data_IF_545642194820
#
_entry.id   IF_545642194820
#
_cell.length_a   1.000
_cell.length_b   1.000
_cell.length_c   1.000
_cell.angle_alpha   90.00
_cell.angle_beta   90.00
_cell.angle_gamma   90.00
#
_symmetry.space_group_name_H-M   'P 1'
#
loop_
_entity.id
_entity.type
_entity.pdbx_description
1 polymer ?
#
# COMPACT_ATOMS: atom_id res chain seq x y z
N UNK A 1 11.93 16.26 -12.88
CA UNK A 1 11.81 14.68 -13.45
C UNK A 1 10.93 14.15 -14.42
N UNK A 2 10.79 13.82 -15.56
CA UNK A 2 9.54 13.75 -16.11
C UNK A 2 8.95 12.46 -15.47
N UNK A 3 7.75 12.30 -14.77
CA UNK A 3 7.08 11.44 -14.24
C UNK A 3 6.48 10.61 -15.60
N UNK A 4 6.70 9.35 -16.21
CA UNK A 4 6.75 8.56 -17.11
C UNK A 4 5.50 7.97 -16.11
N UNK A 5 4.14 8.38 -16.94
CA UNK A 5 3.12 7.56 -16.37
C UNK A 5 2.46 6.36 -17.21
N UNK A 6 2.33 5.64 -16.58
CA UNK A 6 1.76 4.46 -17.02
C UNK A 6 0.86 4.30 -17.74
N UNK A 7 0.55 3.66 -19.33
CA UNK A 7 -0.54 3.76 -19.88
C UNK A 7 -1.53 2.60 -19.85
N UNK A 8 -2.99 3.09 -19.56
CA UNK A 8 -3.77 1.51 -19.42
C UNK A 8 -3.92 1.08 -20.37
N UNK A 9 -3.76 1.07 -22.12
CA UNK A 9 -3.50 0.31 -23.14
C UNK A 9 -2.64 -0.38 -22.84
N UNK A 10 -1.59 -0.07 -22.54
CA UNK A 10 -0.20 -1.25 -22.77
C UNK A 10 -0.30 -2.15 -21.22
N UNK A 11 -0.96 -1.73 -20.16
CA UNK A 11 -1.27 -2.90 -19.32
C UNK A 11 -2.39 -3.60 -19.73
N UNK A 12 -3.51 -2.97 -20.34
CA UNK A 12 -4.38 -4.27 -21.24
C UNK A 12 -3.67 -5.06 -21.89
N UNK A 13 -2.74 -4.47 -22.68
CA UNK A 13 -2.31 -5.70 -23.97
C UNK A 13 -1.65 -6.75 -23.44
N UNK A 14 -0.74 -5.86 -21.86
CA UNK A 14 -0.11 -7.37 -21.27
C UNK A 14 -0.67 -8.18 -20.34
N UNK A 15 -1.50 -7.56 -19.91
CA UNK A 15 -2.56 -8.43 -19.29
C UNK A 15 -3.50 -9.78 -20.44
N UNK A 16 -3.90 -9.19 -21.56
CA UNK A 16 -4.31 -9.90 -22.62
C UNK A 16 -3.11 -11.10 -23.00
N UNK A 17 -1.69 -10.40 -23.29
CA UNK A 17 -0.83 -11.25 -24.13
C UNK A 17 -0.28 -12.32 -22.77
N UNK A 18 -0.50 -12.03 -21.47
CA UNK A 18 -0.57 -12.84 -20.31
C UNK A 18 -1.25 -14.31 -20.26
N UNK A 19 -2.43 -14.19 -21.18
CA UNK A 19 -3.35 -15.33 -21.05
C UNK A 19 -2.84 -16.45 -22.22
N UNK A 20 -1.79 -16.17 -22.90
CA UNK A 20 -1.08 -16.97 -23.96
C UNK A 20 0.35 -17.50 -23.76
N UNK A 21 0.81 -16.42 -23.07
CA UNK A 21 2.21 -16.72 -22.72
C UNK A 21 2.17 -17.06 -20.98
N UNK A 22 2.97 -15.93 -20.05
CA UNK A 22 3.42 -16.09 -18.52
C UNK A 22 2.55 -14.58 -17.84
N UNK A 23 1.54 -15.48 -17.57
CA UNK A 23 0.53 -14.60 -16.51
C UNK A 23 1.42 -13.95 -15.66
N UNK A 24 0.69 -12.02 -15.34
CA UNK A 24 1.69 -11.74 -14.04
C UNK A 24 2.53 -10.39 -14.93
N UNK A 25 2.70 -9.97 -16.46
CA UNK A 25 3.37 -9.17 -16.86
C UNK A 25 2.80 -7.69 -16.66
N UNK A 26 1.46 -7.46 -16.84
CA UNK A 26 1.34 -6.31 -16.22
C UNK A 26 0.95 -5.93 -15.18
N UNK A 27 1.25 -6.72 -14.01
CA UNK A 27 1.24 -6.52 -12.51
C UNK A 27 2.61 -5.99 -12.28
N UNK A 28 3.65 -6.26 -12.87
CA UNK A 28 4.91 -5.76 -12.82
C UNK A 28 4.95 -4.54 -13.43
N UNK A 29 4.75 -4.15 -14.86
CA UNK A 29 3.98 -2.96 -15.34
C UNK A 29 3.17 -2.06 -14.30
N UNK A 30 2.52 -2.83 -13.92
CA UNK A 30 1.44 -1.69 -13.02
C UNK A 30 2.40 -1.19 -11.60
N UNK A 31 3.51 -2.12 -11.35
CA UNK A 31 4.57 -1.72 -9.83
C UNK A 31 4.22 -2.37 -9.08
N UNK A 32 3.05 -3.47 -9.26
CA UNK A 32 3.01 -4.61 -7.92
C UNK A 32 3.46 -6.06 -8.57
N UNK A 33 5.13 -5.80 -7.48
CA UNK A 33 6.18 -7.29 -8.22
C UNK A 33 5.28 -8.15 -7.10
N UNK A 34 4.86 -7.94 -6.36
CA UNK A 34 4.44 -9.21 -5.16
C UNK A 34 3.52 -9.77 -6.12
N UNK A 35 2.61 -9.39 -6.45
CA UNK A 35 1.11 -9.71 -7.51
C UNK A 35 2.09 -10.34 -8.39
N UNK A 36 2.47 -9.32 -9.25
CA UNK A 36 3.54 -10.25 -10.62
C UNK A 36 4.31 -11.55 -10.08
N UNK A 37 4.65 -11.70 -9.18
CA UNK A 37 5.53 -12.98 -8.60
C UNK A 37 4.42 -14.11 -8.61
N UNK A 38 3.48 -13.36 -7.55
CA UNK A 38 1.94 -14.94 -7.73
C UNK A 38 1.85 -15.35 -8.61
N UNK A 39 1.56 -14.34 -9.36
CA UNK A 39 0.64 -14.98 -10.77
C UNK A 39 1.50 -15.82 -11.30
N UNK A 40 3.19 -15.52 -11.62
CA UNK A 40 3.75 -16.12 -11.87
C UNK A 40 4.20 -17.66 -11.44
N UNK A 41 4.28 -17.29 -10.45
CA UNK A 41 4.50 -19.24 -9.42
C UNK A 41 3.01 -19.96 -9.13
N UNK A 42 2.29 -19.17 -9.61
CA UNK A 42 0.87 -19.62 -9.99
C UNK A 42 0.55 -20.20 -11.69
N UNK A 43 1.24 -19.77 -12.40
CA UNK A 43 0.94 -19.48 -14.09
C UNK A 43 1.20 -21.02 -14.78
N UNK A 44 1.52 -22.19 -13.97
CA UNK A 44 1.07 -23.73 -13.64
C UNK A 44 -0.29 -24.10 -13.67
N UNK A 45 -1.57 -23.25 -13.03
CA UNK A 45 -2.75 -23.24 -13.10
C UNK A 45 -3.65 -22.39 -14.32
N UNK A 46 -4.58 -22.72 -14.55
CA UNK A 46 -5.41 -21.49 -15.35
C UNK A 46 -5.89 -20.73 -14.52
N UNK A 47 -5.60 -20.08 -13.48
CA UNK A 47 -6.40 -19.11 -12.66
C UNK A 47 -6.14 -18.00 -13.10
N UNK A 48 -4.25 -18.10 -12.95
CA UNK A 48 -4.32 -16.63 -13.42
C UNK A 48 -4.78 -16.46 -14.93
N UNK A 49 -4.14 -17.39 -15.54
CA UNK A 49 -4.97 -17.13 -17.02
C UNK A 49 -6.78 -16.13 -17.55
N UNK A 50 -6.78 -16.96 -16.31
CA UNK A 50 -8.37 -16.07 -16.57
C UNK A 50 -8.29 -14.78 -15.77
N UNK A 51 -7.70 -15.18 -14.72
CA UNK A 51 -7.75 -13.39 -13.92
C UNK A 51 -7.29 -12.47 -14.60
N UNK A 52 -5.89 -12.66 -15.39
CA UNK A 52 -5.35 -11.76 -16.26
C UNK A 52 -6.46 -11.37 -17.24
N UNK A 53 -7.01 -12.33 -17.76
CA UNK A 53 -8.14 -12.06 -19.11
C UNK A 53 -9.18 -11.13 -18.43
N UNK A 54 -9.50 -11.27 -16.96
CA UNK A 54 -10.72 -10.27 -16.54
C UNK A 54 -10.21 -9.00 -16.15
N UNK A 55 -8.50 -9.09 -15.76
CA UNK A 55 -8.43 -7.71 -15.78
C UNK A 55 -7.93 -6.86 -16.55
N UNK A 56 -7.42 -7.60 -17.39
CA UNK A 56 -7.30 -6.66 -18.93
C UNK A 56 -9.30 -5.89 -19.33
N UNK A 57 -10.23 -6.87 -19.59
CA UNK A 57 -11.12 -5.86 -19.56
C UNK A 57 -11.44 -5.34 -18.75
N UNK A 58 -10.99 -5.00 -17.56
CA UNK A 58 -11.25 -4.21 -16.31
C UNK A 58 -10.58 -3.28 -16.36
N UNK A 59 -9.07 -3.27 -16.60
CA UNK A 59 -8.15 -2.17 -17.57
C UNK A 59 -9.10 -1.14 -18.59
N UNK A 60 -9.44 -1.97 -19.67
CA UNK A 60 -9.80 -1.18 -20.62
C UNK A 60 -11.36 -0.65 -20.33
N UNK A 61 -11.92 -0.77 -19.49
CA UNK A 61 -13.23 -0.43 -18.62
C UNK A 61 -13.07 0.71 -18.12
N UNK A 62 -11.74 1.11 -17.52
CA UNK A 62 -11.61 2.37 -16.32
C UNK A 62 -11.26 3.40 -17.19
N UNK A 63 -11.48 4.43 -16.39
CA UNK A 63 -11.77 5.74 -17.17
C UNK A 63 -10.04 6.38 -16.75
N UNK A 64 -9.67 6.93 -17.63
CA UNK A 64 -7.79 7.20 -17.19
C UNK A 64 -7.42 8.15 -16.17
N UNK A 65 -8.50 8.96 -15.21
CA UNK A 65 -8.08 9.45 -14.32
C UNK A 65 -8.72 8.38 -12.98
N UNK A 66 -9.50 7.11 -12.82
CA UNK A 66 -9.11 6.23 -12.54
C UNK A 66 -8.30 4.82 -12.38
N UNK A 67 -7.78 5.07 -13.65
CA UNK A 67 -6.13 4.22 -13.74
C UNK A 67 -4.59 4.51 -13.05
N UNK A 68 -5.37 6.37 -13.07
CA UNK A 68 -3.65 7.41 -12.93
C UNK A 68 -3.83 7.11 -11.27
N UNK A 69 -5.26 7.17 -10.34
CA UNK A 69 -5.27 7.51 -9.72
C UNK A 69 -5.30 6.12 -8.51
N UNK A 70 -5.19 4.80 -9.29
CA UNK A 70 -5.27 3.39 -8.96
C UNK A 70 -3.62 2.78 -9.36
N UNK A 71 -2.80 3.42 -10.61
CA UNK A 71 -1.96 2.68 -10.74
C UNK A 71 -0.64 3.75 -10.76
N UNK A 72 -0.78 5.00 -11.16
CA UNK A 72 -0.02 6.25 -11.22
C UNK A 72 0.56 7.39 -9.86
N UNK A 73 -0.50 7.02 -9.28
CA UNK A 73 -0.43 7.67 -7.65
C UNK A 73 -0.26 6.52 -6.49
N UNK A 74 1.46 6.73 -6.71
CA UNK A 74 2.71 5.23 -5.96
C UNK A 74 1.87 5.09 -4.33
N UNK A 75 0.85 4.25 -4.33
CA UNK A 75 0.05 4.13 -3.48
C UNK A 75 -0.18 2.40 -3.08
N UNK A 76 0.70 1.51 -2.37
CA UNK A 76 0.41 0.24 -1.73
C UNK A 76 1.34 0.08 -0.81
N UNK A 77 3.13 0.48 -0.98
CA UNK A 77 4.19 0.56 0.21
C UNK A 77 3.87 1.71 0.90
N UNK A 78 3.34 2.45 0.75
CA UNK A 78 3.59 3.93 0.99
C UNK A 78 2.48 3.92 2.36
N UNK A 79 1.01 3.13 2.05
CA UNK A 79 0.15 3.62 2.81
C UNK A 79 0.42 2.23 3.99
N UNK A 80 1.31 1.25 3.85
CA UNK A 80 1.33 0.58 5.77
C UNK A 80 2.78 1.43 6.06
N UNK A 81 3.70 2.21 5.28
CA UNK A 81 4.99 2.87 5.78
C UNK A 81 4.03 4.14 6.77
N UNK A 82 3.01 4.76 6.15
CA UNK A 82 2.71 6.30 6.15
C UNK A 82 1.36 5.70 7.33
N UNK A 83 0.98 4.61 7.75
CA UNK A 83 0.12 4.21 8.64
C UNK A 83 1.20 4.19 9.94
N UNK A 84 2.37 3.31 9.85
CA UNK A 84 2.97 3.35 10.76
C UNK A 84 3.22 4.79 11.47
N UNK A 85 4.60 5.75 10.18
CA UNK A 85 4.50 6.81 10.88
C UNK A 85 3.80 7.49 11.06
N UNK A 86 2.28 7.65 11.22
CA UNK A 86 0.92 8.54 11.43
C UNK A 86 0.95 8.12 13.20
N UNK A 87 1.12 6.96 13.48
CA UNK A 87 0.94 6.74 14.51
C UNK A 87 2.48 6.54 15.71
N UNK A 88 3.55 7.11 14.92
CA UNK A 88 4.63 7.20 16.16
C UNK A 88 4.37 8.48 15.94
N UNK A 89 3.82 9.62 15.25
CA UNK A 89 3.96 10.56 15.56
C UNK A 89 2.39 11.28 16.48
N UNK A 90 1.35 10.65 16.33
CA UNK A 90 0.25 10.49 17.55
C UNK A 90 0.68 10.47 18.84
N UNK A 91 1.98 9.42 18.82
CA UNK A 91 1.80 9.09 20.37
C UNK A 91 2.79 9.77 20.70
N UNK A 92 4.22 10.01 19.83
CA UNK A 92 5.03 11.07 20.61
C UNK A 92 4.23 12.20 21.09
N UNK A 93 3.48 13.08 20.11
CA UNK A 93 2.61 14.10 20.74
C UNK A 93 2.10 13.30 21.86
N UNK A 94 1.19 12.69 22.32
CA UNK A 94 0.51 12.21 23.39
C UNK A 94 1.58 11.89 24.69
N UNK A 95 2.61 11.45 24.07
CA UNK A 95 4.21 11.90 25.06
C UNK A 95 4.21 13.16 25.73
N UNK A 96 4.00 14.22 24.69
CA UNK A 96 4.75 15.65 25.25
C UNK A 96 3.78 16.15 26.26
N UNK A 97 2.67 15.87 25.75
CA UNK A 97 1.44 16.28 26.16
C UNK A 97 1.41 15.90 27.93
N UNK A 98 1.55 14.26 28.35
CA UNK A 98 1.87 13.50 29.57
C UNK A 98 2.88 14.47 29.95
N UNK A 99 3.92 14.65 29.45
CA UNK A 99 5.04 15.47 29.81
C UNK A 99 4.82 16.64 30.66
N UNK A 100 4.07 17.52 29.75
CA UNK A 100 3.35 19.23 30.49
C UNK A 100 2.69 18.36 31.53
N UNK A 101 1.53 17.84 31.65
CA UNK A 101 0.50 17.51 32.78
C UNK A 101 1.56 16.88 33.53
N UNK A 102 2.76 16.30 33.43
CA UNK A 102 3.56 16.29 34.70
C UNK A 102 4.21 17.09 35.44
N UNK A 103 4.75 17.87 34.43
CA UNK A 103 5.49 19.34 34.75
C UNK A 103 4.88 20.52 35.28
N UNK A 104 3.18 20.16 34.96
CA UNK A 104 2.09 21.28 35.50
C UNK A 104 2.00 20.47 37.17
N UNK A 105 2.27 19.33 37.64
CA UNK A 105 1.91 18.80 38.53
C UNK A 105 0.65 18.59 38.34
N UNK A 106 -0.06 18.56 37.33
CA UNK A 106 -1.76 17.45 37.21
C UNK A 106 -1.68 16.13 37.75
N UNK A 107 -0.42 15.68 37.41
CA UNK A 107 -0.79 14.06 37.35
C UNK A 107 0.61 13.49 38.14
N UNK A 108 0.93 12.55 38.84
CA UNK A 108 1.76 11.88 39.78
C UNK A 108 3.03 11.64 38.77
N UNK A 109 4.29 11.04 39.12
CA UNK A 109 5.28 10.66 37.92
C UNK A 109 4.38 9.53 38.38
N UNK A 110 3.97 8.77 39.41
CA UNK A 110 3.52 6.73 39.03
C UNK A 110 2.58 6.60 37.68
N UNK A 111 1.53 7.70 38.16
CA UNK A 111 0.74 7.83 36.73
C UNK A 111 0.85 8.17 35.29
N UNK A 112 1.97 8.81 35.35
CA UNK A 112 2.97 9.03 34.04
C UNK A 112 3.41 8.10 33.53
N UNK A 113 4.31 7.01 34.51
CA UNK A 113 5.02 5.88 33.87
C UNK A 113 3.85 5.07 33.46
N UNK A 114 3.28 4.78 33.84
CA UNK A 114 1.36 3.93 33.82
C UNK A 114 0.91 3.88 32.17
N UNK A 115 1.09 5.68 31.92
CA UNK A 115 0.00 5.98 30.87
C UNK A 115 1.28 5.89 29.61
N UNK A 116 2.47 6.53 30.47
CA UNK A 116 3.97 5.97 29.08
C UNK A 116 3.91 4.56 28.51
N UNK A 117 3.50 3.62 29.46
CA UNK A 117 3.97 2.04 29.05
C UNK A 117 2.95 1.67 28.14
N UNK A 118 1.09 2.15 28.69
CA UNK A 118 0.43 1.62 27.57
C UNK A 118 0.72 2.43 26.54
N UNK A 119 0.89 3.54 26.15
CA UNK A 119 1.17 4.17 24.45
C UNK A 119 2.60 3.61 23.93
N UNK A 120 3.79 2.90 24.84
CA UNK A 120 5.07 2.12 23.68
C UNK A 120 4.06 0.71 23.71
N UNK A 121 2.96 -0.08 24.32
CA UNK A 121 2.43 -0.81 24.11
C UNK A 121 1.61 -0.77 22.44
N UNK A 122 1.59 0.34 22.53
CA UNK A 122 0.42 0.71 20.98
C UNK A 122 1.01 0.52 19.83
N UNK A 123 2.50 0.84 19.61
CA UNK A 123 3.64 0.38 18.61
C UNK A 123 3.90 -0.46 18.13
N UNK A 124 4.40 -1.11 19.69
CA UNK A 124 4.93 -2.58 19.28
C UNK A 124 3.73 -3.90 19.03
#
# INVERSE_FOLDING_TARGET
MLVKRKSRSIAAILAFSGTLTVSGLHKFYLGQPLWGILYVLLSWTPIPKVASAIEGVWYLALDEEAFDRNFNQGKSAVKFSQSASNQVETVANALRELDALRQDGLISEYEFEQKRRQLLDQIS
#
